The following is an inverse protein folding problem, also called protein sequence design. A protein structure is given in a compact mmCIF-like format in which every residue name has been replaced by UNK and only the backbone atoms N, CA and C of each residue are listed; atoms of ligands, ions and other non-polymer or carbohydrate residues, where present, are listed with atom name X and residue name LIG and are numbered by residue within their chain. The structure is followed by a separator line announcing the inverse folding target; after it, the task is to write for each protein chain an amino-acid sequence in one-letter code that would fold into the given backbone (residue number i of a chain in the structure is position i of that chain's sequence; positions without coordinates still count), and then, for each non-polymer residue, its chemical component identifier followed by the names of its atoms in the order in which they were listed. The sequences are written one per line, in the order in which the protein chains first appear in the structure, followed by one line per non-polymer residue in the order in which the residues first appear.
data_IF_446436928520
#
_entry.id   IF_446436928520
#
_cell.length_a   1.000
_cell.length_b   1.000
_cell.length_c   1.000
_cell.angle_alpha   90.00
_cell.angle_beta   90.00
_cell.angle_gamma   90.00
#
_symmetry.space_group_name_H-M   'P 1'
#
loop_
_entity.id
_entity.type
_entity.pdbx_description
1 polymer ?
#
# COMPACT_ATOMS: atom_id res chain seq x y z
N UNK A 1 13.75 15.39 -26.20
CA UNK A 1 13.14 14.65 -24.98
C UNK A 1 12.94 15.63 -23.35
N UNK A 2 11.57 16.23 -24.13
CA UNK A 2 11.08 17.20 -23.12
C UNK A 2 10.34 17.08 -22.08
N UNK A 3 10.71 17.13 -20.62
CA UNK A 3 10.58 16.70 -19.75
C UNK A 3 9.41 16.11 -19.25
N UNK A 4 9.01 14.81 -18.85
CA UNK A 4 8.23 14.04 -18.06
C UNK A 4 7.26 14.51 -16.97
N UNK A 5 7.40 15.62 -16.42
CA UNK A 5 7.05 16.42 -15.50
C UNK A 5 5.59 17.40 -16.00
N UNK A 6 4.79 17.17 -15.75
CA UNK A 6 3.68 18.37 -16.10
C UNK A 6 3.72 19.46 -14.92
N UNK A 7 3.73 20.56 -15.11
CA UNK A 7 3.87 21.78 -14.40
C UNK A 7 2.78 22.75 -14.50
N UNK A 8 1.83 22.34 -14.94
CA UNK A 8 0.53 23.00 -15.79
C UNK A 8 -0.16 23.14 -14.43
N UNK A 9 -1.27 24.50 -14.46
CA UNK A 9 -2.19 24.40 -13.28
C UNK A 9 -1.89 24.10 -11.50
N UNK A 10 -2.76 23.13 -11.05
CA UNK A 10 -3.02 22.96 -9.24
C UNK A 10 -1.17 22.08 -9.82
N UNK A 11 -0.80 21.59 -10.60
CA UNK A 11 0.27 20.58 -10.40
C UNK A 11 1.76 21.19 -10.02
N UNK A 12 1.98 22.46 -10.84
CA UNK A 12 2.75 23.78 -10.65
C UNK A 12 3.31 23.59 -9.17
N UNK A 13 2.49 23.36 -8.28
CA UNK A 13 2.62 22.88 -7.05
C UNK A 13 3.60 21.80 -6.32
N UNK A 14 3.42 20.80 -7.25
CA UNK A 14 4.36 19.86 -6.89
C UNK A 14 5.32 19.86 -7.11
N UNK A 15 6.16 18.92 -6.22
CA UNK A 15 7.95 18.69 -5.88
C UNK A 15 8.92 18.55 -6.95
N UNK A 16 8.16 18.34 -8.10
CA UNK A 16 8.95 18.57 -9.21
C UNK A 16 8.73 19.73 -10.05
N UNK A 17 8.18 20.45 -10.06
CA UNK A 17 8.05 21.82 -10.49
C UNK A 17 8.59 22.82 -9.33
N UNK A 18 8.49 22.79 -8.04
CA UNK A 18 8.96 24.09 -7.54
C UNK A 18 10.88 23.76 -7.31
N UNK A 19 10.85 22.43 -7.53
CA UNK A 19 12.60 22.26 -6.67
C UNK A 19 13.17 21.81 -8.56
N UNK A 20 12.85 22.32 -10.03
CA UNK A 20 13.46 22.04 -11.32
C UNK A 20 14.83 22.06 -11.24
N UNK A 21 15.29 21.03 -10.93
CA UNK A 21 17.00 21.00 -11.40
C UNK A 21 17.43 19.77 -11.78
N UNK A 22 18.12 19.29 -12.47
CA UNK A 22 18.55 18.68 -13.58
C UNK A 22 17.46 17.06 -13.57
N UNK A 23 16.67 17.58 -14.89
CA UNK A 23 15.11 16.53 -14.65
C UNK A 23 14.85 16.15 -13.52
N UNK A 24 14.56 17.01 -12.82
CA UNK A 24 13.67 16.34 -11.65
C UNK A 24 14.71 15.86 -10.40
N UNK A 25 16.31 15.75 -10.29
CA UNK A 25 16.79 14.70 -9.90
C UNK A 25 16.60 15.28 -8.28
N UNK A 26 16.82 16.78 -8.15
CA UNK A 26 16.61 17.15 -6.56
C UNK A 26 15.82 16.85 -6.28
N UNK A 27 14.37 16.42 -6.58
CA UNK A 27 12.96 17.06 -5.96
C UNK A 27 12.96 15.60 -5.72
N UNK A 28 13.04 14.01 -6.35
CA UNK A 28 13.28 12.89 -6.09
C UNK A 28 14.43 12.41 -5.23
N UNK A 29 15.41 13.05 -4.85
CA UNK A 29 15.86 13.28 -3.22
C UNK A 29 15.90 13.58 -2.04
N UNK A 30 15.18 14.89 -2.49
CA UNK A 30 14.29 15.61 -1.48
C UNK A 30 13.74 14.50 -0.92
N UNK A 31 12.75 14.12 -2.21
CA UNK A 31 11.21 13.07 -1.75
C UNK A 31 11.74 11.83 -1.13
N UNK A 32 12.42 10.95 -1.43
CA UNK A 32 13.72 10.02 -0.80
C UNK A 32 14.07 10.27 0.75
N UNK A 33 14.80 11.02 1.05
CA UNK A 33 15.16 11.66 2.38
C UNK A 33 13.72 11.92 2.94
N UNK A 34 12.68 12.81 2.80
CA UNK A 34 11.72 12.78 3.79
C UNK A 34 10.90 11.65 3.65
N UNK A 35 10.77 10.57 2.86
CA UNK A 35 9.87 9.38 2.93
C UNK A 35 10.83 8.38 3.69
N UNK A 36 12.38 8.29 3.76
CA UNK A 36 12.87 7.58 4.86
C UNK A 36 12.53 7.90 6.07
N UNK A 37 12.54 9.32 6.21
CA UNK A 37 12.13 10.18 7.57
C UNK A 37 10.79 9.79 7.89
N UNK A 38 9.61 9.34 6.86
CA UNK A 38 8.54 9.14 7.37
C UNK A 38 8.66 7.72 7.60
N UNK A 39 9.58 6.86 6.81
CA UNK A 39 9.40 5.23 6.89
C UNK A 39 9.91 5.18 8.57
N UNK A 40 10.82 5.99 9.15
CA UNK A 40 11.18 5.72 10.23
C UNK A 40 10.70 5.91 11.46
N UNK A 41 9.05 6.28 11.20
CA UNK A 41 8.08 6.49 12.05
C UNK A 41 8.56 7.68 13.46
N UNK A 42 9.49 8.78 12.62
CA UNK A 42 9.53 9.95 13.16
C UNK A 42 8.33 10.49 13.42
N UNK A 43 7.98 11.51 14.60
CA UNK A 43 7.15 12.02 14.94
C UNK A 43 5.95 12.33 13.82
N UNK A 44 4.92 11.34 13.62
CA UNK A 44 3.95 10.83 12.46
C UNK A 44 3.44 12.33 12.15
N UNK A 45 2.61 13.51 13.34
CA UNK A 45 1.94 14.68 13.32
C UNK A 45 2.73 15.19 12.49
N UNK A 46 4.73 15.86 12.30
CA UNK A 46 5.45 16.38 11.75
C UNK A 46 5.50 16.01 9.85
N UNK A 47 5.89 14.31 9.44
CA UNK A 47 5.93 13.41 8.86
C UNK A 47 4.60 13.42 7.75
N UNK A 48 3.49 13.21 8.41
CA UNK A 48 2.38 12.98 7.41
C UNK A 48 1.91 14.23 6.80
N UNK A 49 1.78 15.34 7.12
CA UNK A 49 2.02 16.11 5.72
C UNK A 49 2.59 16.35 4.67
N UNK A 50 4.09 16.12 4.58
CA UNK A 50 5.07 15.87 3.74
C UNK A 50 5.06 14.49 3.16
N UNK A 51 4.94 13.59 3.60
CA UNK A 51 4.37 12.20 3.08
C UNK A 51 3.15 12.22 1.57
N UNK A 52 1.94 13.01 2.42
CA UNK A 52 0.98 13.29 1.25
C UNK A 52 1.43 14.34 0.33
N UNK A 53 1.96 15.16 0.94
CA UNK A 53 2.50 16.38 -0.20
C UNK A 53 3.08 15.43 -1.45
N UNK A 54 4.29 14.66 -0.93
CA UNK A 54 5.29 14.22 -1.96
C UNK A 54 4.21 12.59 -2.93
N UNK A 55 3.41 11.85 -2.51
CA UNK A 55 2.37 11.16 -3.07
C UNK A 55 1.59 11.50 -3.78
N UNK A 56 1.15 13.00 -3.49
CA UNK A 56 0.17 13.44 -4.15
C UNK A 56 0.93 14.29 -5.41
N UNK A 57 1.84 14.42 -5.01
CA UNK A 57 3.04 15.50 -6.43
C UNK A 57 3.54 14.31 -7.18
N UNK A 58 3.36 13.08 -7.18
CA UNK A 58 4.01 12.21 -7.96
C UNK A 58 2.82 11.68 -8.45
N UNK A 59 1.37 11.60 -8.50
CA UNK A 59 0.26 11.67 -8.83
C UNK A 59 0.23 12.59 -9.83
N UNK A 60 0.52 14.11 -9.28
CA UNK A 60 0.47 15.32 -10.12
C UNK A 60 1.05 15.55 -11.50
N UNK A 61 2.47 14.91 -11.13
CA UNK A 61 3.32 15.59 -12.07
C UNK A 61 4.00 13.97 -13.30
N UNK A 62 4.13 13.15 -12.76
CA UNK A 62 4.63 12.14 -13.12
C UNK A 62 3.52 11.45 -14.24
N UNK A 63 4.35 11.14 -15.43
CA UNK A 63 3.09 10.51 -16.51
C UNK A 63 3.26 8.88 -16.15
N UNK A 64 3.83 8.00 -15.69
CA UNK A 64 4.21 6.68 -15.57
C UNK A 64 3.08 6.61 -14.28
N UNK A 65 2.03 6.69 -13.81
CA UNK A 65 1.46 6.34 -13.21
C UNK A 65 0.64 4.59 -12.97
N UNK A 66 1.02 4.10 -11.77
CA UNK A 66 -0.21 2.98 -11.71
C UNK A 66 -1.23 3.24 -10.81
N UNK A 67 -1.90 2.06 -9.95
CA UNK A 67 -3.06 2.03 -8.74
C UNK A 67 -2.78 2.44 -7.45
N UNK A 68 -1.50 1.73 -7.46
CA UNK A 68 -0.85 1.90 -6.20
C UNK A 68 -0.55 3.62 -6.14
N UNK A 69 -0.26 4.62 -7.03
CA UNK A 69 0.41 5.59 -6.68
C UNK A 69 -1.12 6.32 -6.45
N UNK A 70 -2.00 6.49 -7.07
CA UNK A 70 -3.10 7.05 -6.25
C UNK A 70 -4.19 6.23 -5.09
N UNK A 71 -3.29 5.43 -4.88
CA UNK A 71 -3.69 4.30 -3.11
C UNK A 71 -2.68 5.12 -2.26
N UNK A 72 -1.66 5.54 -2.80
CA UNK A 72 -0.40 5.97 -1.46
C UNK A 72 -0.94 7.46 -1.89
N UNK A 73 -1.18 7.89 -2.33
CA UNK A 73 -1.76 9.53 -2.29
C UNK A 73 -2.89 9.68 -1.69
N UNK A 74 -3.96 8.67 -1.80
CA UNK A 74 -5.37 8.74 -0.92
C UNK A 74 -5.04 8.21 0.06
N UNK A 75 -4.76 7.78 0.55
CA UNK A 75 -4.30 6.73 1.84
C UNK A 75 -3.53 7.97 2.78
N UNK A 76 -2.51 7.92 2.44
CA UNK A 76 -1.56 9.02 3.55
C UNK A 76 -2.26 10.68 3.43
N UNK A 77 -3.10 11.09 2.63
CA UNK A 77 -4.53 11.96 2.51
C UNK A 77 -5.27 11.82 3.81
N UNK A 78 -6.28 10.31 3.88
CA UNK A 78 -6.92 10.13 4.99
C UNK A 78 -6.24 9.74 6.59
N UNK A 79 -4.54 9.18 6.32
CA UNK A 79 -4.33 9.38 7.47
C UNK A 79 -3.68 10.58 7.89
N UNK A 80 -4.11 11.97 7.39
CA UNK A 80 -3.72 13.39 8.15
C UNK A 80 -4.41 12.97 9.63
N UNK A 81 -5.67 13.50 9.96
CA UNK A 81 -5.95 13.57 10.59
C UNK A 81 -5.90 12.76 12.04
N UNK A 82 -5.63 10.94 11.80
CA UNK A 82 -4.78 10.68 12.13
C UNK A 82 -3.57 10.82 13.53
N UNK A 83 -2.69 10.74 12.26
CA UNK A 83 -1.30 11.47 12.35
C UNK A 83 -1.42 12.52 13.29
N UNK A 84 -2.02 13.73 12.81
CA UNK A 84 -1.67 15.23 13.52
C UNK A 84 -2.53 15.23 15.32
N UNK A 85 -3.23 13.77 15.16
CA UNK A 85 -3.93 13.54 16.23
C UNK A 85 -2.92 12.85 17.27
N UNK A 86 -2.20 12.25 16.62
CA UNK A 86 -0.94 11.30 17.62
C UNK A 86 0.45 11.45 18.18
N UNK A 87 0.00 11.89 19.42
CA UNK A 87 1.15 12.71 20.47
C UNK A 87 2.61 11.93 20.39
N UNK A 88 3.07 10.84 20.26
CA UNK A 88 3.98 10.28 19.76
C UNK A 88 4.74 10.82 19.13
N UNK A 89 6.13 10.41 19.84
CA UNK A 89 7.56 11.07 18.95
C UNK A 89 7.72 9.76 18.40
N UNK A 90 7.61 8.86 18.47
CA UNK A 90 7.73 7.55 17.39
C UNK A 90 6.50 6.54 16.99
N UNK A 91 6.86 6.66 16.26
CA UNK A 91 5.47 5.56 16.01
C UNK A 91 5.64 4.25 16.56
N UNK A 92 7.20 3.95 16.82
CA UNK A 92 7.19 2.50 17.71
C UNK A 92 7.10 2.05 18.98
N UNK A 93 6.54 3.66 19.51
CA UNK A 93 6.62 3.62 20.89
C UNK A 93 5.03 3.54 21.54
N UNK A 94 4.73 2.64 22.60
CA UNK A 94 3.56 2.59 23.13
C UNK A 94 2.79 3.95 23.16
N UNK A 95 0.94 3.81 22.71
CA UNK A 95 0.52 5.45 22.95
C UNK A 95 0.82 6.07 24.32
N UNK A 96 1.06 7.64 24.56
CA UNK A 96 1.51 7.81 25.99
C UNK A 96 0.05 7.28 27.34
N UNK A 97 0.08 7.05 28.34
CA UNK A 97 -1.04 6.55 29.02
C UNK A 97 -1.64 7.85 29.52
N UNK A 98 -2.89 7.62 29.88
CA UNK A 98 -3.77 8.68 30.01
C UNK A 98 -4.46 9.45 29.04
N UNK A 99 -4.52 9.41 27.60
CA UNK A 99 -4.77 9.84 26.84
C UNK A 99 -6.63 10.27 26.88
N UNK A 100 -6.98 11.33 27.20
CA UNK A 100 -8.38 11.23 27.48
C UNK A 100 -9.20 11.39 26.23
N UNK A 101 -10.34 10.96 26.42
CA UNK A 101 -11.28 10.50 24.66
C UNK A 101 -11.50 12.21 24.57
N UNK A 102 -11.22 12.98 23.52
CA UNK A 102 -11.61 13.94 22.91
C UNK A 102 -11.80 13.89 21.57
N UNK A 103 -11.93 14.81 21.36
CA UNK A 103 -12.55 15.47 19.36
C UNK A 103 -11.45 14.70 18.53
N UNK A 104 -10.45 14.93 18.88
CA UNK A 104 -9.06 14.15 18.20
C UNK A 104 -9.22 13.00 18.07
N UNK A 105 -9.90 11.87 19.26
CA UNK A 105 -9.86 10.94 18.96
C UNK A 105 -11.02 10.76 17.83
N UNK A 106 -12.42 11.01 17.95
CA UNK A 106 -13.32 11.21 17.33
C UNK A 106 -12.64 11.04 15.82
N UNK A 107 -12.13 12.45 15.43
CA UNK A 107 -11.49 12.86 14.04
C UNK A 107 -10.55 11.65 13.87
N UNK A 108 -9.80 10.79 14.60
CA UNK A 108 -9.07 9.80 13.87
C UNK A 108 -9.70 9.33 13.41
N UNK A 109 -10.81 8.35 14.69
CA UNK A 109 -11.35 7.26 13.78
C UNK A 109 -12.67 7.26 13.18
N UNK A 110 -13.18 8.45 13.24
CA UNK A 110 -13.66 8.83 11.64
C UNK A 110 -12.81 8.78 10.59
N UNK A 111 -12.13 9.33 10.66
CA UNK A 111 -10.49 9.07 9.35
C UNK A 111 -10.39 7.57 9.05
N UNK A 112 -10.14 6.93 9.96
CA UNK A 112 -9.84 5.26 9.81
C UNK A 112 -11.33 4.83 9.41
N UNK A 113 -12.40 5.01 9.91
CA UNK A 113 -13.47 4.14 9.02
C UNK A 113 -13.66 5.00 7.20
N UNK A 114 -13.42 6.17 7.29
CA UNK A 114 -12.72 6.48 5.37
C UNK A 114 -11.45 5.56 4.95
N UNK A 115 -10.83 5.67 5.80
CA UNK A 115 -9.71 4.54 4.94
C UNK A 115 -10.59 3.22 5.01
N UNK A 116 -11.39 2.50 5.70
CA UNK A 116 -11.75 0.99 5.91
C UNK A 116 -12.74 0.88 4.74
N UNK A 117 -13.84 2.15 4.36
CA UNK A 117 -14.49 2.58 3.47
C UNK A 117 -13.49 2.65 1.96
N UNK A 118 -12.62 3.40 1.69
CA UNK A 118 -12.04 3.86 0.39
C UNK A 118 -11.24 1.99 0.40
N UNK A 119 -10.75 1.52 1.48
CA UNK A 119 -10.12 -0.12 0.76
C UNK A 119 -10.91 -0.78 0.38
N UNK A 120 -11.99 -1.04 0.81
CA UNK A 120 -12.91 -1.56 0.29
C UNK A 120 -14.04 -1.57 -1.04
N UNK A 121 -13.95 -0.25 -1.44
CA UNK A 121 -14.57 0.05 -2.36
C UNK A 121 -13.40 -0.16 -3.71
N UNK A 122 -12.09 0.36 -3.34
CA UNK A 122 -11.17 -0.07 -4.25
C UNK A 122 -11.20 -1.77 -4.77
N UNK A 123 -11.63 -2.61 -3.87
CA UNK A 123 -11.63 -3.86 -4.37
C UNK A 123 -12.83 -4.10 -4.77
N UNK A 124 -13.83 -3.55 -4.16
CA UNK A 124 -15.19 -4.01 -5.13
C UNK A 124 -15.12 -3.73 -6.81
N UNK A 125 -14.43 -2.17 -6.49
CA UNK A 125 -14.60 -1.91 -7.99
C UNK A 125 -13.62 -2.58 -8.81
N UNK A 126 -12.19 -2.84 -8.46
CA UNK A 126 -11.29 -3.72 -9.18
C UNK A 126 -12.16 -4.93 -9.34
N UNK A 127 -12.88 -5.67 -8.53
CA UNK A 127 -13.48 -6.83 -8.61
C UNK A 127 -14.87 -6.65 -9.93
N UNK A 128 -15.30 -5.29 -9.68
CA UNK A 128 -16.77 -5.30 -10.89
C UNK A 128 -15.85 -4.59 -12.32
N UNK A 129 -15.20 -3.55 -12.07
CA UNK A 129 -14.50 -3.73 -13.48
C UNK A 129 -13.87 -4.41 -14.41
N UNK A 130 -13.34 -5.70 -13.57
CA UNK A 130 -12.69 -6.84 -14.40
C UNK A 130 -13.63 -7.48 -14.82
N UNK A 131 -15.01 -7.64 -14.33
CA UNK A 131 -15.86 -8.30 -14.93
C UNK A 131 -16.64 -7.41 -15.74
N UNK A 132 -16.29 -6.15 -16.55
CA UNK A 132 -16.90 -5.94 -17.45
C UNK A 132 -15.85 -5.84 -18.76
N UNK A 133 -14.74 -6.80 -18.26
CA UNK A 133 -13.59 -7.46 -19.68
C UNK A 133 -13.97 -8.75 -20.15
N UNK A 134 -14.19 -8.98 -21.25
CA UNK A 134 -14.14 -10.36 -21.58
C UNK A 134 -13.26 -11.51 -21.09
N UNK A 135 -12.10 -11.26 -21.08
CA UNK A 135 -11.28 -12.04 -20.53
C UNK A 135 -11.65 -12.71 -18.97
N UNK A 136 -11.81 -11.45 -18.23
CA UNK A 136 -11.75 -11.89 -16.93
C UNK A 136 -13.44 -12.54 -16.63
N UNK A 137 -14.35 -12.16 -17.17
CA UNK A 137 -15.43 -12.78 -17.43
C UNK A 137 -15.91 -14.42 -18.25
N UNK A 138 -15.11 -14.53 -19.01
CA UNK A 138 -14.64 -16.00 -19.71
C UNK A 138 -13.81 -16.75 -18.77
N UNK A 139 -12.73 -16.83 -17.43
CA UNK A 139 -12.12 -17.18 -16.82
C UNK A 139 -10.61 -17.13 -17.74
N UNK A 140 -10.64 -16.15 -18.78
CA UNK A 140 -9.35 -17.06 -19.00
C UNK A 140 -7.75 -15.82 -19.36
N UNK A 141 -8.56 -14.52 -18.41
CA UNK A 141 -7.25 -13.51 -18.44
C UNK A 141 -6.16 -13.83 -17.62
N UNK A 142 -5.96 -14.85 -16.99
CA UNK A 142 -4.62 -15.21 -16.58
C UNK A 142 -4.05 -15.90 -17.43
N UNK A 143 -4.31 -16.54 -18.34
CA UNK A 143 -3.83 -17.21 -19.60
C UNK A 143 -2.60 -15.64 -20.36
N UNK A 144 -3.86 -15.20 -20.70
CA UNK A 144 -3.10 -14.03 -21.23
C UNK A 144 -1.51 -12.68 -20.32
N UNK A 145 -2.04 -12.64 -19.32
CA UNK A 145 -1.34 -11.68 -18.44
C UNK A 145 -0.06 -12.50 -18.11
N UNK A 146 0.10 -14.20 -17.83
CA UNK A 146 1.48 -14.63 -17.25
C UNK A 146 1.95 -14.98 -18.89
N UNK A 147 1.54 -15.13 -20.02
CA UNK A 147 2.36 -14.88 -21.80
C UNK A 147 2.12 -13.73 -21.79
N UNK A 148 2.02 -12.61 -21.46
CA UNK A 148 3.04 -11.50 -22.23
C UNK A 148 4.05 -10.73 -22.15
N UNK A 149 4.40 -11.18 -22.86
CA UNK A 149 5.94 -10.39 -23.49
C UNK A 149 6.24 -8.96 -22.59
N UNK A 150 7.10 -9.25 -21.39
CA UNK A 150 7.12 -7.78 -21.09
C UNK A 150 7.00 -8.08 -19.58
N UNK A 151 6.48 -8.97 -18.75
CA UNK A 151 5.50 -9.08 -18.23
C UNK A 151 6.35 -10.64 -17.36
N UNK A 152 7.30 -11.37 -18.34
CA UNK A 152 7.59 -12.54 -17.55
C UNK A 152 8.16 -12.93 -16.58
N UNK A 153 7.25 -14.19 -15.85
CA UNK A 153 7.71 -14.35 -14.56
C UNK A 153 8.93 -14.88 -14.91
N UNK A 154 9.59 -14.65 -13.30
CA UNK A 154 10.39 -15.08 -12.88
C UNK A 154 10.91 -16.50 -13.40
N UNK A 155 12.24 -17.36 -13.84
CA UNK A 155 12.42 -18.41 -14.53
C UNK A 155 12.09 -19.45 -13.38
N UNK A 156 12.19 -19.91 -11.86
CA UNK A 156 12.09 -20.26 -11.40
C UNK A 156 10.59 -20.55 -11.03
N UNK A 157 9.30 -19.50 -10.91
CA UNK A 157 8.20 -19.44 -11.43
C UNK A 157 7.40 -20.50 -12.37
N UNK A 158 8.33 -20.55 -14.08
CA UNK A 158 8.02 -20.95 -15.00
C UNK A 158 7.25 -22.66 -14.57
N UNK A 159 7.60 -23.59 -14.31
CA UNK A 159 7.18 -24.92 -13.80
C UNK A 159 5.87 -24.52 -13.57
N UNK A 160 5.49 -24.04 -12.40
CA UNK A 160 4.13 -23.28 -11.96
C UNK A 160 3.00 -23.34 -12.77
N UNK A 161 3.80 -21.98 -14.11
CA UNK A 161 2.59 -21.40 -14.35
C UNK A 161 2.70 -21.59 -15.85
N UNK A 162 3.69 -22.53 -16.45
CA UNK A 162 3.18 -23.68 -17.26
C UNK A 162 1.89 -24.63 -16.59
N UNK A 163 2.13 -25.43 -15.55
CA UNK A 163 1.11 -26.07 -15.08
C UNK A 163 -0.59 -25.35 -15.19
N UNK A 164 -0.41 -24.57 -14.86
CA UNK A 164 -1.58 -23.57 -14.09
C UNK A 164 -1.84 -22.95 -15.91
N UNK A 165 -1.01 -22.69 -16.80
CA UNK A 165 -1.23 -22.09 -17.99
C UNK A 165 -1.56 -23.20 -18.98
N UNK A 166 -1.53 -24.60 -18.63
CA UNK A 166 -1.20 -25.93 -19.35
C UNK A 166 -2.66 -26.92 -19.76
N UNK A 167 -3.43 -26.02 -19.09
CA UNK A 167 -4.87 -26.53 -18.66
C UNK A 167 -5.98 -25.68 -18.74
N UNK A 168 -7.36 -25.83 -19.38
CA UNK A 168 -8.01 -24.71 -19.26
C UNK A 168 -9.00 -24.83 -17.85
N UNK A 169 -9.11 -25.49 -17.13
CA UNK A 169 -9.24 -25.58 -15.96
C UNK A 169 -8.36 -25.06 -15.01
N UNK A 170 -6.88 -25.18 -14.96
CA UNK A 170 -6.07 -24.26 -14.11
C UNK A 170 -6.34 -22.81 -14.61
N UNK A 171 -6.40 -22.47 -15.46
CA UNK A 171 -6.88 -20.68 -15.95
C UNK A 171 -7.96 -20.41 -15.42
N UNK A 172 -8.97 -21.21 -15.73
CA UNK A 172 -9.79 -20.49 -15.36
C UNK A 172 -10.06 -20.62 -13.80
N UNK A 173 -9.30 -21.46 -13.19
CA UNK A 173 -9.50 -21.65 -11.79
C UNK A 173 -8.71 -20.57 -11.35
N UNK A 174 -7.59 -20.15 -11.66
CA UNK A 174 -6.54 -18.77 -10.96
C UNK A 174 -7.66 -17.36 -11.46
N UNK A 175 -7.92 -17.24 -12.57
CA UNK A 175 -8.58 -16.03 -13.17
C UNK A 175 -9.57 -15.98 -12.06
N UNK A 176 -10.70 -16.76 -11.85
CA UNK A 176 -11.89 -17.06 -10.99
C UNK A 176 -11.24 -16.71 -9.34
N UNK A 177 -10.58 -17.28 -9.05
CA UNK A 177 -9.71 -17.06 -7.77
C UNK A 177 -9.51 -15.74 -7.34
N UNK A 178 -9.16 -14.95 -8.60
CA UNK A 178 -8.70 -13.50 -7.97
C UNK A 178 -9.55 -12.50 -8.01
N UNK A 179 -11.15 -12.88 -8.65
CA UNK A 179 -12.21 -12.39 -8.51
C UNK A 179 -13.30 -12.55 -7.03
N UNK A 180 -12.56 -13.38 -7.04
CA UNK A 180 -13.18 -14.20 -5.72
C UNK A 180 -12.76 -13.68 -4.35
N UNK A 181 -11.49 -13.97 -4.29
CA UNK A 181 -10.45 -12.76 -3.51
C UNK A 181 -10.97 -11.42 -3.61
N UNK A 182 -10.80 -10.65 -4.34
CA UNK A 182 -10.68 -9.31 -4.34
C UNK A 182 -12.64 -8.55 -4.38
N UNK A 183 -13.51 -9.40 -4.44
CA UNK A 183 -14.83 -9.53 -3.82
C UNK A 183 -14.59 -9.56 -2.44
N UNK A 184 -14.20 -11.16 -2.03
CA UNK A 184 -14.18 -11.11 -0.11
C UNK A 184 -13.65 -9.89 0.32
N UNK A 185 -12.38 -9.69 -0.41
CA UNK A 185 -11.91 -8.49 0.36
C UNK A 185 -12.67 -7.13 1.03
N UNK A 186 -13.14 -6.79 -0.60
CA UNK A 186 -14.01 -5.95 -0.72
C UNK A 186 -15.26 -5.97 0.67
N UNK A 187 -15.96 -7.39 0.70
CA UNK A 187 -16.79 -7.64 2.10
C UNK A 187 -15.95 -7.74 3.41
N UNK A 188 -14.45 -8.12 3.41
CA UNK A 188 -13.79 -8.06 4.75
C UNK A 188 -14.25 -8.03 6.21
N UNK A 189 -15.03 -6.30 5.99
CA UNK A 189 -15.21 -5.66 7.30
C UNK A 189 -16.04 -6.69 8.27
N UNK A 190 -17.32 -6.35 7.24
CA UNK A 190 -18.37 -7.69 7.51
C UNK A 190 -18.34 -8.85 8.23
N UNK A 191 -17.15 -9.72 7.69
CA UNK A 191 -16.63 -10.73 8.23
C UNK A 191 -16.18 -11.12 9.92
N UNK A 192 -15.90 -12.57 10.45
CA UNK A 192 -15.80 -12.31 11.30
C UNK A 192 -14.26 -12.35 11.87
N UNK A 193 -13.40 -12.61 12.67
CA UNK A 193 -12.22 -11.91 12.62
C UNK A 193 -11.17 -12.86 12.04
N UNK A 194 -11.38 -14.22 12.23
CA UNK A 194 -11.12 -15.37 11.70
C UNK A 194 -10.93 -15.46 9.93
N UNK A 195 -12.01 -14.94 9.32
CA UNK A 195 -12.05 -15.03 8.05
C UNK A 195 -10.87 -13.75 7.41
N UNK A 196 -11.26 -12.65 8.75
CA UNK A 196 -10.22 -11.12 7.95
C UNK A 196 -8.85 -12.09 8.17
N UNK A 197 -8.25 -12.62 8.86
CA UNK A 197 -6.71 -12.87 9.62
C UNK A 197 -6.38 -13.55 7.66
N UNK A 198 -7.46 -14.63 7.49
CA UNK A 198 -7.25 -15.70 6.39
C UNK A 198 -7.02 -14.62 5.08
N UNK A 199 -7.74 -13.52 5.02
CA UNK A 199 -7.97 -12.86 3.95
C UNK A 199 -6.83 -11.81 3.92
N UNK A 200 -6.49 -11.29 5.17
CA UNK A 200 -5.18 -10.24 5.44
C UNK A 200 -3.91 -11.29 4.55
N UNK A 201 -3.44 -12.70 5.05
CA UNK A 201 -2.86 -13.34 4.54
C UNK A 201 -2.74 -13.79 2.98
N UNK A 202 -4.07 -14.25 2.19
CA UNK A 202 -4.10 -14.09 0.96
C UNK A 202 -4.17 -13.09 0.82
N UNK A 203 -4.60 -11.91 0.56
CA UNK A 203 -4.18 -10.20 0.10
C UNK A 203 -2.93 -10.71 0.31
N UNK A 204 -2.44 -10.46 1.29
CA UNK A 204 -0.81 -10.25 0.96
C UNK A 204 0.03 -11.20 0.37
N UNK A 205 -0.55 -12.09 0.36
CA UNK A 205 0.15 -13.42 -0.54
C UNK A 205 0.16 -12.90 -1.70
N UNK A 206 -1.05 -12.42 -2.45
CA UNK A 206 -1.74 -12.02 -3.77
C UNK A 206 -1.15 -10.82 -4.06
N UNK A 207 -0.84 -9.60 -3.26
CA UNK A 207 -0.25 -7.96 -3.28
C UNK A 207 1.30 -8.70 -3.71
N UNK A 208 1.85 -9.47 -2.97
CA UNK A 208 3.12 -10.02 -3.04
C UNK A 208 3.53 -10.91 -4.53
N UNK A 209 2.70 -11.95 -4.82
CA UNK A 209 2.56 -12.43 -6.24
C UNK A 209 2.61 -11.60 -7.24
N UNK A 210 1.28 -10.23 -7.29
CA UNK A 210 2.01 -9.35 -8.03
C UNK A 210 3.19 -8.63 -8.56
N UNK A 211 3.25 -8.25 -7.49
CA UNK A 211 4.77 -7.52 -6.83
C UNK A 211 5.99 -8.17 -7.80
N UNK A 212 6.22 -9.48 -8.07
CA UNK A 212 6.91 -10.39 -8.18
C UNK A 212 6.80 -10.87 -9.72
N UNK A 213 5.64 -10.84 -9.98
CA UNK A 213 5.17 -11.77 -11.42
C UNK A 213 4.60 -10.71 -12.24
N UNK A 214 3.77 -10.35 -11.88
CA UNK A 214 3.60 -8.03 -12.85
C UNK A 214 4.91 -7.14 -13.14
N UNK A 215 6.13 -7.37 -11.79
CA UNK A 215 6.59 -6.50 -11.41
C UNK A 215 6.32 -5.87 -11.27
N UNK A 216 5.19 -5.19 -10.37
CA UNK A 216 3.82 -4.01 -9.81
C UNK A 216 4.81 -3.77 -8.31
N UNK A 217 6.00 -3.72 -8.21
CA UNK A 217 6.48 -3.29 -6.58
C UNK A 217 6.06 -2.52 -6.22
N UNK A 218 5.44 -1.39 -6.68
CA UNK A 218 5.13 0.20 -6.10
C UNK A 218 3.47 -0.35 -5.16
N UNK A 219 2.84 -0.79 -6.63
CA UNK A 219 1.02 -1.17 -6.77
C UNK A 219 1.50 -2.54 -5.38
N UNK A 220 1.96 -3.37 -5.35
CA UNK A 220 2.22 -4.55 -4.50
C UNK A 220 2.34 -3.95 -2.96
N UNK A 221 3.43 -3.20 -2.78
CA UNK A 221 3.39 -2.14 -1.33
C UNK A 221 2.25 -1.66 -0.79
N UNK A 222 1.90 -1.12 -1.86
CA UNK A 222 0.84 0.34 -1.47
C UNK A 222 -0.40 -0.48 -1.10
N UNK A 223 -0.99 -1.56 -2.15
CA UNK A 223 -2.02 -2.30 -1.39
C UNK A 223 -1.85 -3.51 -0.39
N UNK A 224 -0.36 -3.83 0.08
CA UNK A 224 -0.10 -4.57 1.17
C UNK A 224 -0.76 -3.52 2.34
N UNK A 225 0.15 -2.80 2.46
CA UNK A 225 0.02 -0.98 3.36
C UNK A 225 -1.68 -1.36 3.60
N UNK A 226 -2.09 -1.19 2.77
CA UNK A 226 -3.87 -1.04 2.54
C UNK A 226 -4.42 -1.67 3.28
N UNK A 227 -4.28 -3.60 3.12
CA UNK A 227 -4.53 -4.37 3.69
C UNK A 227 -4.98 -4.36 5.45
N UNK A 228 -2.64 -3.98 5.55
CA UNK A 228 -2.53 -3.47 7.05
C UNK A 228 -3.61 -2.90 7.80
N UNK A 229 -3.99 -1.64 7.46
CA UNK A 229 -5.04 -1.01 7.42
C UNK A 229 -6.28 -0.85 7.88
N UNK A 230 -6.51 -2.10 7.06
CA UNK A 230 -7.99 -2.04 7.04
C UNK A 230 -8.35 -3.42 7.38
N UNK A 231 -7.46 -4.34 8.00
CA UNK A 231 -7.88 -5.73 8.25
C UNK A 231 -7.02 -6.30 9.71
N UNK A 232 -5.65 -5.09 10.21
CA UNK A 232 -5.75 -5.51 11.39
C UNK A 232 -6.47 -5.07 12.82
N UNK A 233 -6.48 -5.43 13.62
CA UNK A 233 -7.30 -4.84 14.84
C UNK A 233 -6.61 -3.54 15.11
N UNK A 234 -7.73 -2.44 15.60
CA UNK A 234 -7.04 -1.31 16.43
C UNK A 234 -6.79 -1.59 17.23
N UNK A 235 -5.58 -0.73 17.67
CA UNK A 235 -4.38 -0.70 18.58
C UNK A 235 -3.36 -1.88 18.26
N UNK A 236 -3.50 -3.02 17.60
CA UNK A 236 -2.55 -4.34 17.31
C UNK A 236 -1.07 -3.40 17.72
N UNK A 237 -0.28 -4.21 18.16
CA UNK A 237 0.76 -3.71 18.32
C UNK A 237 2.09 -4.67 17.72
N UNK A 238 2.57 -4.30 16.86
CA UNK A 238 4.20 -5.45 16.39
C UNK A 238 4.67 -5.47 17.28
N UNK A 239 4.61 -6.64 18.11
CA UNK A 239 5.87 -7.04 18.92
C UNK A 239 6.98 -7.54 18.30
N UNK A 240 8.37 -6.89 18.55
CA UNK A 240 9.19 -7.39 17.76
C UNK A 240 9.24 -8.19 18.64
N UNK A 241 10.21 -9.79 18.20
CA UNK A 241 10.95 -10.69 19.62
C UNK A 241 11.60 -10.18 20.14
N UNK A 242 11.87 -10.34 20.97
CA UNK A 242 12.64 -10.41 22.24
C UNK A 242 13.98 -10.05 21.88
N UNK A 243 14.77 -11.43 20.76
CA UNK A 243 16.06 -11.04 20.81
C UNK A 243 16.41 -9.68 19.90
N UNK A 244 15.85 -8.95 19.29
CA UNK A 244 15.97 -7.78 18.70
C UNK A 244 16.10 -6.77 20.03
N UNK A 245 15.49 -6.67 20.93
CA UNK A 245 15.82 -5.74 22.01
C UNK A 245 16.87 -5.95 22.90
N UNK A 246 17.49 -7.44 22.83
CA UNK A 246 18.42 -7.78 24.15
C UNK A 246 19.77 -7.28 23.56
N UNK A 247 20.18 -7.11 21.80
CA UNK A 247 20.99 -7.08 21.15
C UNK A 247 21.09 -5.45 21.34
N UNK A 248 20.24 -4.48 21.64
CA UNK A 248 20.87 -3.13 21.92
C UNK A 248 20.69 -2.66 23.30
N UNK A 249 19.93 -3.46 23.81
CA UNK A 249 20.01 -2.87 25.53
C UNK A 249 21.23 -3.87 26.57
N UNK A 250 21.86 -4.62 25.49
CA UNK A 250 23.08 -5.54 26.07
C UNK A 250 24.43 -4.63 26.19
N UNK A 251 24.14 -3.88 25.30
CA UNK A 251 25.39 -3.13 24.97
C UNK A 251 25.49 -1.69 25.68
N UNK A 252 24.35 -1.38 26.26
CA UNK A 252 24.20 -0.31 27.55
C UNK A 252 24.71 -0.29 29.10
N UNK A 253 24.76 -1.97 29.22
CA UNK A 253 24.92 -2.62 30.55
C UNK A 253 26.63 -3.05 31.23
N UNK A 254 26.83 -3.07 29.86
CA UNK A 254 28.81 -3.62 30.17
C UNK A 254 29.84 -2.09 30.76
N UNK A 255 29.01 -0.96 30.87
CA UNK A 255 29.93 0.12 30.79
C UNK A 255 29.60 1.20 32.33
N UNK A 256 29.43 -0.01 33.14
CA UNK A 256 29.44 1.02 34.51
C UNK A 256 29.89 -0.53 35.74
#
# INVERSE_FOLDING_TARGET
MDSAEDCTGPAAAGIWCVLPARQGQHAAWVAIAVLVVVASGWRPRWTALPHWYISWSVIANLSALDGGDHITATLSLLLLPIALTDPRRWHWQPPPAGTAIGAGRVVAYAALVLVWLQVAVVYLHACIAKLGVTEWADGTAMFYWLRTPGYEPPDFLRPLIEAVTGSAVGVTLFTWSVLVLEFALALARLMPAELRRLLLVAGLVFHVGIAVVLELVTFGLAMSGALLLYLLPVGHQVRLPAIVVARVGGARRASR
#
